data_IF_963319766979
#
_entry.id   IF_963319766979
#
_cell.length_a   1.000
_cell.length_b   1.000
_cell.length_c   1.000
_cell.angle_alpha   90.00
_cell.angle_beta   90.00
_cell.angle_gamma   90.00
#
_symmetry.space_group_name_H-M   'P 1'
#
loop_
_entity.id
_entity.type
_entity.pdbx_description
1 polymer ?
#
# COMPACT_ATOMS: atom_id res chain seq x y z
N UNK A 1 -14.11 3.67 50.00
CA UNK A 1 -14.28 3.13 48.60
C UNK A 1 -13.23 3.36 47.48
N UNK A 2 -12.56 1.99 47.43
CA UNK A 2 -11.62 1.06 47.08
C UNK A 2 -11.64 2.28 45.46
N UNK A 3 -10.62 2.87 44.50
CA UNK A 3 -10.35 3.40 43.61
C UNK A 3 -9.80 2.18 42.28
N UNK A 4 -9.37 1.57 42.39
CA UNK A 4 -8.61 0.51 41.87
C UNK A 4 -9.32 0.10 40.57
N UNK A 5 -10.74 -0.34 40.69
CA UNK A 5 -11.18 -0.35 39.27
C UNK A 5 -11.69 0.69 38.35
N UNK A 6 -11.72 1.59 39.10
CA UNK A 6 -11.36 2.75 38.57
C UNK A 6 -10.41 3.34 37.36
N UNK A 7 -9.26 3.21 37.97
CA UNK A 7 -8.58 3.32 36.69
C UNK A 7 -7.67 2.64 35.97
N UNK A 8 -8.62 1.44 36.23
CA UNK A 8 -8.35 0.20 34.77
C UNK A 8 -8.91 0.57 33.87
N UNK A 9 -10.16 0.77 34.48
CA UNK A 9 -11.52 1.34 33.02
C UNK A 9 -11.38 2.84 33.06
N UNK A 10 -10.75 3.46 33.04
CA UNK A 10 -10.09 5.15 32.86
C UNK A 10 -8.88 4.95 31.98
N UNK A 11 -8.01 4.26 32.58
CA UNK A 11 -6.91 3.63 31.36
C UNK A 11 -7.31 3.30 29.88
N UNK A 12 -8.17 1.77 30.20
CA UNK A 12 -8.96 1.15 29.01
C UNK A 12 -9.39 2.22 28.28
N UNK A 13 -10.28 3.43 28.48
CA UNK A 13 -11.05 4.47 27.76
C UNK A 13 -10.11 5.11 26.96
N UNK A 14 -9.39 5.26 27.99
CA UNK A 14 -8.82 6.45 27.78
C UNK A 14 -7.80 6.19 26.34
N UNK A 15 -6.82 5.09 26.55
CA UNK A 15 -6.10 4.17 25.46
C UNK A 15 -7.02 4.10 24.19
N UNK A 16 -8.79 3.84 24.15
CA UNK A 16 -9.84 3.67 23.47
C UNK A 16 -10.08 4.71 22.35
N UNK A 17 -9.83 5.93 23.63
CA UNK A 17 -11.05 7.25 22.92
C UNK A 17 -9.45 7.97 22.39
N UNK A 18 -8.15 8.06 22.70
CA UNK A 18 -7.07 8.31 22.12
C UNK A 18 -6.91 7.41 20.57
N UNK A 19 -7.01 5.66 20.59
CA UNK A 19 -7.20 5.29 19.50
C UNK A 19 -8.32 5.79 18.75
N UNK A 20 -9.35 6.11 18.68
CA UNK A 20 -10.20 6.17 18.33
C UNK A 20 -10.23 8.27 17.44
N UNK A 21 -9.75 9.07 18.55
CA UNK A 21 -9.72 10.53 18.08
C UNK A 21 -8.25 10.95 16.77
N UNK A 22 -7.55 9.84 16.64
CA UNK A 22 -6.82 9.86 15.50
C UNK A 22 -7.22 9.63 14.28
N UNK A 23 -8.42 9.19 14.15
CA UNK A 23 -8.72 9.14 12.61
C UNK A 23 -10.01 10.01 11.97
N UNK A 24 -10.39 10.86 12.91
CA UNK A 24 -11.07 12.12 11.87
C UNK A 24 -10.22 13.20 11.11
N UNK A 25 -10.04 12.53 10.15
CA UNK A 25 -9.99 12.97 8.53
C UNK A 25 -10.36 12.46 7.44
N UNK A 26 -11.21 12.83 6.46
CA UNK A 26 -11.55 13.10 5.09
C UNK A 26 -12.73 11.76 4.53
N UNK A 27 -13.15 11.84 3.96
CA UNK A 27 -13.98 11.32 3.28
C UNK A 27 -13.46 11.32 1.70
N UNK A 28 -13.92 10.08 0.83
CA UNK A 28 -15.14 10.00 0.06
C UNK A 28 -15.00 8.26 -0.48
N UNK A 29 -15.92 7.25 -0.69
CA UNK A 29 -16.81 6.89 -1.78
C UNK A 29 -17.70 6.51 -1.21
N UNK A 30 -19.20 6.41 -1.68
CA UNK A 30 -20.41 5.69 -1.03
C UNK A 30 -21.19 4.85 -0.81
N UNK A 31 -21.07 3.84 -1.67
CA UNK A 31 -22.11 2.97 -1.41
C UNK A 31 -22.02 1.94 -0.71
N UNK A 32 -20.57 1.37 -0.47
CA UNK A 32 -19.94 0.21 0.55
C UNK A 32 -19.64 1.29 1.71
N UNK A 33 -19.81 2.12 1.93
CA UNK A 33 -19.38 3.32 3.00
C UNK A 33 -20.47 2.69 4.09
N UNK A 34 -21.51 2.93 3.23
CA UNK A 34 -22.61 3.13 4.63
C UNK A 34 -22.98 1.79 5.39
N UNK A 35 -22.19 0.28 5.07
CA UNK A 35 -22.72 -0.54 6.25
C UNK A 35 -21.40 -0.82 6.65
N UNK A 36 -20.31 0.14 6.28
CA UNK A 36 -19.20 0.12 7.16
C UNK A 36 -19.24 1.31 7.90
N UNK A 37 -19.92 2.63 7.55
CA UNK A 37 -20.08 3.88 8.53
C UNK A 37 -21.11 3.06 9.55
N UNK A 38 -22.37 2.65 9.03
CA UNK A 38 -23.08 2.43 10.49
C UNK A 38 -22.34 1.63 11.34
N UNK A 39 -21.13 0.52 11.06
CA UNK A 39 -20.44 -0.15 12.13
C UNK A 39 -20.08 0.58 13.03
N UNK A 40 -19.15 2.13 12.62
CA UNK A 40 -18.16 2.89 12.85
C UNK A 40 -19.42 3.91 14.23
N UNK A 41 -20.59 4.49 13.22
CA UNK A 41 -21.51 4.88 13.89
C UNK A 41 -21.95 4.26 15.23
N UNK A 42 -22.61 2.96 15.17
CA UNK A 42 -23.10 2.02 16.01
C UNK A 42 -21.83 2.15 17.41
N UNK A 43 -20.31 1.52 16.82
CA UNK A 43 -19.41 1.82 17.86
C UNK A 43 -18.85 2.71 18.61
N UNK A 44 -18.95 4.24 18.13
CA UNK A 44 -18.78 5.61 18.26
C UNK A 44 -19.61 6.33 19.40
N UNK A 45 -21.03 5.83 18.83
CA UNK A 45 -22.07 6.16 20.21
C UNK A 45 -22.36 4.91 20.79
N UNK A 46 -22.10 3.87 20.89
CA UNK A 46 -22.28 2.88 22.19
C UNK A 46 -20.77 3.13 23.16
N UNK A 47 -19.71 4.01 22.65
CA UNK A 47 -18.80 4.43 23.64
C UNK A 47 -19.46 5.46 24.35
N UNK A 48 -19.39 6.47 23.24
CA UNK A 48 -20.18 7.74 23.91
C UNK A 48 -21.08 7.49 24.85
N UNK A 49 -22.04 6.28 24.69
CA UNK A 49 -22.98 6.20 25.11
C UNK A 49 -22.37 5.72 26.68
N UNK A 50 -21.35 5.06 26.58
CA UNK A 50 -20.97 4.41 28.18
C UNK A 50 -20.26 5.50 29.50
N UNK A 51 -19.41 6.55 28.28
CA UNK A 51 -19.25 8.10 28.97
C UNK A 51 -20.73 8.31 29.45
N UNK A 52 -21.39 8.85 28.86
CA UNK A 52 -22.78 9.29 29.76
C UNK A 52 -23.61 8.79 30.84
N UNK A 53 -23.27 7.31 30.59
CA UNK A 53 -23.82 6.39 31.97
C UNK A 53 -22.75 6.49 33.15
N UNK A 54 -21.94 6.39 32.73
CA UNK A 54 -20.79 6.65 33.90
C UNK A 54 -20.73 7.93 34.97
N UNK A 55 -21.16 9.07 33.84
CA UNK A 55 -22.06 10.60 34.52
C UNK A 55 -23.07 10.21 34.79
N UNK A 56 -23.67 9.72 34.67
CA UNK A 56 -25.34 10.02 35.18
C UNK A 56 -25.35 8.75 36.24
N UNK A 57 -24.93 7.76 36.60
CA UNK A 57 -24.73 6.69 37.38
C UNK A 57 -24.13 7.49 38.61
N UNK A 58 -22.88 7.77 38.35
CA UNK A 58 -22.17 8.74 39.73
C UNK A 58 -22.48 9.73 40.16
N UNK A 59 -22.73 10.63 38.87
CA UNK A 59 -23.55 12.08 39.46
C UNK A 59 -24.16 11.99 40.38
N UNK A 60 -25.63 11.45 39.78
CA UNK A 60 -27.30 11.16 40.05
C UNK A 60 -27.43 10.15 40.93
N UNK A 61 -26.93 9.97 41.85
CA UNK A 61 -27.31 8.38 42.90
C UNK A 61 -27.97 9.36 43.75
N UNK A 62 -29.62 9.36 43.75
CA UNK A 62 -30.23 10.01 44.76
C UNK A 62 -30.26 9.45 45.95
N UNK A 63 -30.73 10.07 46.95
CA UNK A 63 -30.96 9.46 48.39
C UNK A 63 -32.32 9.07 48.57
N UNK A 64 -32.85 7.55 49.20
CA UNK A 64 -34.17 7.50 48.82
C UNK A 64 -34.95 8.09 49.23
N UNK A 65 -35.13 9.02 50.37
CA UNK A 65 -35.80 10.19 50.87
C UNK A 65 -35.97 11.67 49.74
N UNK A 66 -35.45 11.43 48.89
CA UNK A 66 -35.62 12.29 48.25
C UNK A 66 -37.00 12.40 47.15
N UNK A 67 -37.66 13.32 46.95
CA UNK A 67 -39.28 13.58 46.54
C UNK A 67 -39.17 12.91 45.26
N UNK A 68 -37.95 13.40 44.10
CA UNK A 68 -37.92 13.03 42.93
C UNK A 68 -37.81 11.44 42.78
N UNK A 69 -37.51 10.03 43.85
CA UNK A 69 -36.08 9.31 43.75
C UNK A 69 -37.52 7.89 42.65
N UNK A 70 -38.88 8.05 42.10
CA UNK A 70 -39.18 7.69 41.68
C UNK A 70 -38.83 7.44 39.85
N UNK A 71 -39.19 9.07 39.82
CA UNK A 71 -38.52 9.56 38.43
C UNK A 71 -37.24 9.38 38.04
N UNK A 72 -36.00 9.28 39.07
CA UNK A 72 -35.02 9.16 38.71
C UNK A 72 -34.64 7.79 38.68
N UNK A 73 -35.50 6.80 39.33
CA UNK A 73 -35.45 5.21 39.08
C UNK A 73 -36.06 4.87 37.67
N UNK A 74 -36.72 5.24 37.52
CA UNK A 74 -37.80 5.54 36.21
C UNK A 74 -36.40 5.72 34.97
N UNK A 75 -35.57 6.95 34.63
CA UNK A 75 -34.92 7.26 34.27
C UNK A 75 -33.58 5.96 34.26
N UNK A 76 -33.50 6.14 35.18
CA UNK A 76 -31.94 4.94 35.19
C UNK A 76 -32.45 3.58 34.96
N UNK A 77 -33.82 3.28 34.67
CA UNK A 77 -34.18 1.90 34.20
C UNK A 77 -34.34 1.82 33.00
N UNK A 78 -34.96 3.43 32.24
CA UNK A 78 -34.91 3.50 30.96
C UNK A 78 -33.52 4.09 30.01
N UNK A 79 -32.60 4.38 30.88
CA UNK A 79 -31.15 4.11 30.82
C UNK A 79 -30.80 2.93 30.54
N UNK A 80 -30.89 1.95 31.57
CA UNK A 80 -30.31 0.75 31.79
C UNK A 80 -30.86 -0.39 30.25
N UNK A 81 -31.93 -0.08 30.00
CA UNK A 81 -32.64 -1.14 29.14
C UNK A 81 -32.30 -0.59 27.50
N UNK A 82 -31.57 0.48 26.89
CA UNK A 82 -31.04 1.20 26.03
C UNK A 82 -29.63 1.01 25.79
N UNK A 83 -29.11 1.01 27.27
CA UNK A 83 -27.51 0.28 27.58
C UNK A 83 -27.43 -1.02 27.15
N UNK A 84 -28.53 -2.07 27.22
CA UNK A 84 -28.47 -3.34 27.29
C UNK A 84 -27.91 -3.59 26.36
N UNK A 85 -29.11 -2.86 24.77
CA UNK A 85 -29.07 -3.07 23.64
C UNK A 85 -27.49 -2.45 22.73
N UNK A 86 -26.99 -1.20 23.45
CA UNK A 86 -25.52 -0.55 22.94
C UNK A 86 -24.49 -1.82 23.09
N UNK A 87 -24.64 -2.33 24.03
CA UNK A 87 -23.29 -3.10 24.67
C UNK A 87 -23.74 -4.14 23.53
N UNK A 88 -24.56 -4.91 23.53
CA UNK A 88 -24.99 -5.80 22.54
C UNK A 88 -24.48 -5.46 20.99
N UNK A 89 -24.94 -4.41 20.38
CA UNK A 89 -24.36 -3.89 19.64
C UNK A 89 -23.06 -3.76 19.05
N UNK A 90 -22.55 -3.10 20.18
CA UNK A 90 -21.17 -2.97 20.34
C UNK A 90 -20.47 -4.47 20.03
N UNK A 91 -20.72 -5.62 20.88
CA UNK A 91 -20.39 -7.19 20.75
C UNK A 91 -20.45 -7.28 19.29
N UNK A 92 -21.55 -6.87 18.50
CA UNK A 92 -21.97 -7.55 17.53
C UNK A 92 -20.97 -6.82 16.07
N UNK A 93 -20.72 -5.36 16.35
CA UNK A 93 -19.33 -4.75 15.58
C UNK A 93 -18.43 -4.93 15.81
N UNK A 94 -18.29 -5.82 17.03
CA UNK A 94 -16.64 -6.15 17.60
C UNK A 94 -16.40 -7.61 16.72
N UNK A 95 -17.69 -8.19 16.48
CA UNK A 95 -17.51 -9.89 15.88
C UNK A 95 -17.61 -9.52 14.50
N UNK A 96 -18.39 -8.55 13.67
CA UNK A 96 -18.32 -8.01 12.59
C UNK A 96 -17.24 -7.24 11.96
N UNK A 97 -16.55 -7.05 12.65
CA UNK A 97 -15.13 -6.06 12.47
C UNK A 97 -14.51 -7.01 12.52
N UNK A 98 -13.81 -8.43 13.54
CA UNK A 98 -13.00 -9.45 13.14
C UNK A 98 -12.81 -10.13 12.40
N UNK A 99 -14.26 -10.93 11.54
CA UNK A 99 -14.81 -11.46 10.57
C UNK A 99 -14.15 -10.27 8.81
N UNK A 100 -15.02 -9.38 8.99
CA UNK A 100 -14.31 -8.63 8.15
C UNK A 100 -13.04 -8.29 7.63
N UNK A 101 -12.04 -8.20 8.84
CA UNK A 101 -10.94 -7.82 8.72
C UNK A 101 -9.99 -9.62 8.29
N UNK A 102 -10.45 -10.81 9.16
CA UNK A 102 -10.10 -11.95 8.35
C UNK A 102 -10.50 -12.11 6.86
N UNK A 103 -11.73 -11.95 6.36
CA UNK A 103 -12.17 -12.34 4.92
C UNK A 103 -10.79 -11.32 4.45
N UNK A 104 -10.49 -9.85 4.09
CA UNK A 104 -10.22 -9.05 3.29
C UNK A 104 -7.96 -9.44 3.80
N UNK A 105 -7.55 -10.35 4.40
CA UNK A 105 -6.45 -10.76 5.01
C UNK A 105 -6.51 -11.80 3.99
N UNK A 106 -7.21 -13.13 3.92
CA UNK A 106 -7.41 -14.12 3.17
C UNK A 106 -7.57 -13.64 1.65
N UNK A 107 -8.11 -12.74 1.55
CA UNK A 107 -8.31 -12.38 -0.22
C UNK A 107 -6.74 -11.99 -0.59
N UNK A 108 -6.22 -11.27 0.35
CA UNK A 108 -4.56 -10.40 0.21
C UNK A 108 -4.13 -11.74 0.27
N UNK A 109 -3.81 -13.00 0.91
CA UNK A 109 -2.77 -13.99 0.87
C UNK A 109 -3.07 -14.72 -0.33
N UNK A 110 -4.54 -14.94 -0.89
CA UNK A 110 -5.10 -15.70 -1.69
C UNK A 110 -4.57 -14.76 -3.56
N UNK A 111 -4.52 -13.46 -3.55
CA UNK A 111 -4.15 -12.98 -4.78
C UNK A 111 -2.72 -12.95 -4.28
N UNK A 112 -2.17 -12.96 -3.43
CA UNK A 112 -0.66 -12.88 -3.39
C UNK A 112 0.23 -14.25 -3.93
N UNK A 113 -0.30 -15.56 -3.11
CA UNK A 113 -0.01 -16.25 -3.75
C UNK A 113 -0.13 -17.14 -5.21
N UNK A 114 -1.15 -16.46 -5.95
CA UNK A 114 -1.67 -16.40 -7.42
C UNK A 114 -0.38 -15.79 -7.93
N UNK A 115 0.02 -14.41 -7.22
CA UNK A 115 0.99 -13.20 -7.80
C UNK A 115 2.55 -14.46 -7.92
N UNK A 116 2.95 -14.81 -6.78
CA UNK A 116 3.68 -15.49 -6.29
C UNK A 116 4.12 -16.55 -7.33
N UNK A 117 2.83 -17.81 -7.80
CA UNK A 117 3.20 -18.84 -8.22
C UNK A 117 3.07 -18.11 -9.77
N UNK A 118 2.42 -16.98 -10.23
CA UNK A 118 2.58 -16.92 -11.30
C UNK A 118 4.30 -16.44 -11.84
N UNK A 119 4.81 -15.55 -10.50
CA UNK A 119 6.62 -15.06 -10.87
C UNK A 119 7.21 -16.13 -10.52
N UNK A 120 7.38 -17.39 -10.10
CA UNK A 120 7.64 -18.51 -9.86
C UNK A 120 7.84 -18.88 -11.55
N UNK A 121 7.12 -18.94 -12.34
CA UNK A 121 6.95 -19.19 -13.75
C UNK A 121 7.34 -18.42 -14.69
N UNK A 122 7.91 -17.38 -14.59
CA UNK A 122 8.87 -16.52 -15.45
C UNK A 122 9.33 -17.19 -16.64
N UNK A 123 9.19 -17.05 -17.78
CA UNK A 123 9.61 -17.61 -19.10
C UNK A 123 10.03 -16.66 -19.96
N UNK A 124 10.60 -16.89 -20.86
CA UNK A 124 11.36 -16.09 -21.99
C UNK A 124 10.32 -16.47 -23.23
N UNK A 125 9.48 -17.49 -23.70
CA UNK A 125 8.53 -17.51 -24.05
C UNK A 125 6.65 -16.84 -23.69
N UNK A 126 6.81 -16.25 -24.92
CA UNK A 126 5.10 -15.08 -24.26
C UNK A 126 5.13 -14.42 -23.62
N UNK A 127 6.54 -13.81 -23.11
CA UNK A 127 6.84 -12.81 -22.46
C UNK A 127 5.54 -11.76 -22.40
N UNK A 128 5.39 -11.16 -23.28
CA UNK A 128 3.98 -10.38 -23.02
C UNK A 128 2.98 -10.99 -22.64
N UNK A 129 2.21 -12.09 -23.15
CA UNK A 129 1.08 -12.32 -22.42
C UNK A 129 1.24 -12.80 -20.80
N UNK A 130 2.55 -13.29 -20.76
CA UNK A 130 3.09 -13.58 -19.28
C UNK A 130 2.95 -12.45 -18.11
N UNK A 131 3.47 -11.17 -18.86
CA UNK A 131 3.30 -9.70 -18.54
C UNK A 131 1.98 -8.96 -17.85
N UNK A 132 1.12 -9.20 -19.20
CA UNK A 132 -0.44 -9.07 -18.87
C UNK A 132 -1.14 -9.65 -18.01
N UNK A 133 -0.40 -10.98 -18.00
CA UNK A 133 -1.46 -11.87 -16.96
C UNK A 133 -0.88 -11.11 -15.31
N UNK A 134 0.83 -11.01 -15.34
CA UNK A 134 1.21 -10.44 -13.91
C UNK A 134 0.60 -8.78 -13.91
N UNK A 135 0.47 -8.18 -14.73
CA UNK A 135 -0.23 -6.36 -14.14
C UNK A 135 -1.82 -6.93 -13.82
N UNK A 136 -2.42 -7.72 -14.11
CA UNK A 136 -3.92 -8.42 -14.18
C UNK A 136 -3.61 -8.94 -12.60
N UNK A 137 -2.52 -9.95 -12.45
CA UNK A 137 -2.78 -10.40 -10.91
C UNK A 137 -2.62 -9.37 -9.77
N UNK A 138 -1.22 -8.18 -9.98
CA UNK A 138 -0.44 -7.98 -9.21
C UNK A 138 -2.17 -5.88 -8.93
N UNK A 139 -2.91 -5.72 -9.74
CA UNK A 139 -4.46 -4.84 -9.86
C UNK A 139 -4.91 -5.53 -8.25
N UNK A 140 -5.63 -6.77 -8.71
CA UNK A 140 -5.73 -7.70 -7.46
C UNK A 140 -5.37 -7.78 -6.19
N UNK A 141 -4.34 -7.91 -6.35
CA UNK A 141 -3.07 -7.12 -4.90
C UNK A 141 -3.30 -6.03 -4.37
N UNK A 142 -3.11 -4.93 -5.28
CA UNK A 142 -3.53 -3.97 -5.33
C UNK A 142 -4.84 -3.48 -4.99
N UNK A 143 -5.56 -3.65 -5.25
CA UNK A 143 -6.98 -3.53 -4.83
C UNK A 143 -7.18 -4.52 -3.75
N UNK A 144 -7.00 -5.73 -3.08
CA UNK A 144 -7.04 -6.53 -2.18
C UNK A 144 -6.47 -5.64 -0.91
N UNK A 145 -5.13 -4.97 -1.11
CA UNK A 145 -4.77 -4.07 -0.35
C UNK A 145 -5.21 -2.89 0.27
N UNK A 146 -5.52 -2.08 -0.58
CA UNK A 146 -6.39 -0.74 -0.98
C UNK A 146 -7.93 -1.05 0.08
N UNK A 147 -8.25 -2.29 0.40
CA UNK A 147 -9.62 -2.50 1.10
C UNK A 147 -9.09 -3.21 2.28
N UNK A 148 -7.61 -3.41 2.70
CA UNK A 148 -7.45 -3.31 4.12
C UNK A 148 -6.99 -2.14 4.41
N UNK A 149 -7.41 -0.81 3.56
CA UNK A 149 -6.65 0.42 4.68
C UNK A 149 -7.57 0.04 5.51
N UNK A 150 -8.57 0.03 6.05
CA UNK A 150 -9.45 0.23 7.40
C UNK A 150 -9.44 -0.66 8.33
N UNK A 151 -8.65 -1.66 8.31
CA UNK A 151 -8.97 -3.13 9.01
C UNK A 151 -7.59 -3.66 9.89
N UNK A 152 -6.15 -2.58 9.67
CA UNK A 152 -5.28 -2.86 10.81
C UNK A 152 -4.77 -1.59 11.56
N UNK A 153 -4.11 -2.15 12.77
CA UNK A 153 -2.85 -0.65 13.10
C UNK A 153 -2.22 -0.34 11.83
N UNK A 154 -2.71 1.05 11.84
CA UNK A 154 -2.32 1.69 10.36
C UNK A 154 -1.03 2.05 10.34
N UNK A 155 0.08 1.64 11.28
CA UNK A 155 1.41 2.14 10.84
C UNK A 155 2.30 1.56 10.78
N UNK A 156 2.28 0.15 11.58
CA UNK A 156 3.22 -0.72 11.17
C UNK A 156 2.94 -1.86 10.03
N UNK A 157 1.75 -2.72 10.28
CA UNK A 157 1.61 -4.01 9.37
C UNK A 157 1.44 -3.21 8.10
N UNK A 158 0.73 -1.90 7.85
CA UNK A 158 -0.26 -1.46 6.48
C UNK A 158 1.35 -0.89 5.79
N UNK A 159 2.38 -0.51 6.48
CA UNK A 159 3.59 -0.31 5.79
C UNK A 159 4.49 -1.48 5.47
N UNK A 160 4.52 -2.35 6.29
CA UNK A 160 5.20 -3.40 5.59
C UNK A 160 4.38 -4.28 4.56
N UNK A 161 3.05 -4.25 4.60
CA UNK A 161 2.20 -4.57 3.18
C UNK A 161 2.26 -4.23 1.86
N UNK A 162 2.51 -2.15 2.39
CA UNK A 162 2.51 -1.48 1.29
C UNK A 162 3.69 -1.42 0.56
N UNK A 163 5.02 -1.51 1.50
CA UNK A 163 6.57 -1.66 0.60
C UNK A 163 6.51 -3.47 0.13
N UNK A 164 5.83 -4.09 0.99
CA UNK A 164 5.60 -5.35 -0.43
C UNK A 164 5.17 -5.35 -1.61
N UNK A 165 4.03 -4.71 -1.65
CA UNK A 165 3.14 -4.38 -2.82
C UNK A 165 3.86 -3.13 -4.02
N UNK A 166 4.81 -2.53 -3.36
CA UNK A 166 5.29 -1.07 -3.69
C UNK A 166 6.56 -2.00 -4.25
N UNK A 167 6.93 -2.95 -4.33
CA UNK A 167 8.01 -4.17 -5.04
C UNK A 167 7.72 -4.76 -5.96
N UNK A 168 6.45 -5.21 -6.18
CA UNK A 168 6.06 -5.85 -7.40
C UNK A 168 5.48 -4.40 -8.52
N UNK A 169 5.17 -3.74 -7.68
CA UNK A 169 5.05 -2.23 -8.65
C UNK A 169 6.24 -1.78 -9.57
N UNK A 170 6.93 -2.13 -8.54
CA UNK A 170 8.83 -1.54 -9.26
C UNK A 170 8.60 -2.55 -10.75
N UNK A 171 8.77 -3.64 -10.20
CA UNK A 171 8.93 -4.60 -11.60
C UNK A 171 7.86 -3.75 -12.47
N UNK A 172 6.93 -4.03 -12.61
CA UNK A 172 5.86 -3.51 -13.30
C UNK A 172 6.42 -2.11 -14.02
N UNK A 173 6.49 -1.16 -13.16
CA UNK A 173 7.17 0.83 -13.53
C UNK A 173 8.30 0.07 -14.28
N UNK A 174 9.53 -0.73 -13.78
CA UNK A 174 10.61 -0.58 -14.70
C UNK A 174 10.38 -1.32 -16.02
N UNK A 175 9.46 -1.76 -16.67
CA UNK A 175 9.26 -3.03 -17.72
C UNK A 175 8.04 -2.42 -18.29
N UNK A 176 6.84 -2.54 -18.38
CA UNK A 176 5.92 -1.60 -19.09
C UNK A 176 6.37 -1.39 -20.31
N UNK A 177 7.41 -0.61 -19.88
CA UNK A 177 7.91 0.16 -21.81
C UNK A 177 8.39 -1.00 -22.51
N UNK A 178 9.16 -1.29 -21.93
CA UNK A 178 9.60 -3.06 -22.23
C UNK A 178 8.89 -3.85 -23.22
N UNK A 179 8.03 -4.11 -22.20
CA UNK A 179 6.63 -5.07 -23.07
C UNK A 179 5.75 -4.53 -23.82
N UNK A 180 5.58 -3.61 -23.51
CA UNK A 180 4.98 -2.40 -25.03
C UNK A 180 5.98 -2.56 -25.94
N UNK A 181 6.64 -2.26 -25.83
CA UNK A 181 7.55 -2.55 -27.81
C UNK A 181 7.82 -3.64 -27.92
N UNK A 182 7.94 -4.89 -27.35
CA UNK A 182 7.60 -6.07 -27.60
C UNK A 182 6.20 -6.71 -28.41
N UNK A 183 5.59 -5.90 -28.28
CA UNK A 183 4.50 -6.04 -28.57
C UNK A 183 4.10 -5.48 -30.07
N UNK A 184 5.13 -4.41 -30.76
CA UNK A 184 5.09 -3.78 -31.98
C UNK A 184 6.59 -4.43 -32.58
N UNK A 185 7.51 -4.81 -31.79
CA UNK A 185 9.04 -5.35 -32.63
C UNK A 185 8.40 -6.63 -33.33
N UNK A 186 9.03 -6.43 -34.64
CA UNK A 186 9.21 -7.43 -35.67
C UNK A 186 10.32 -8.12 -35.90
N UNK A 187 12.08 -7.47 -35.22
CA UNK A 187 12.62 -7.92 -35.46
C UNK A 187 13.37 -8.68 -34.62
N UNK A 188 13.82 -9.89 -34.83
CA UNK A 188 14.38 -10.72 -33.43
C UNK A 188 15.27 -10.46 -32.55
N UNK A 189 16.41 -9.56 -33.22
CA UNK A 189 17.50 -9.56 -32.69
C UNK A 189 17.12 -8.31 -31.67
N UNK A 190 16.56 -7.09 -31.85
CA UNK A 190 16.15 -6.19 -30.62
C UNK A 190 15.15 -7.20 -29.59
N UNK A 191 13.82 -7.85 -30.03
CA UNK A 191 13.33 -8.40 -29.02
C UNK A 191 14.34 -9.18 -28.00
N UNK A 192 15.00 -9.63 -28.78
CA UNK A 192 16.10 -10.73 -27.64
C UNK A 192 17.19 -9.83 -26.82
N UNK A 193 17.24 -8.54 -27.33
CA UNK A 193 18.25 -7.29 -26.30
C UNK A 193 17.14 -7.06 -25.50
N UNK A 194 15.80 -6.86 -25.74
CA UNK A 194 15.16 -6.54 -24.34
C UNK A 194 14.48 -7.29 -23.19
N UNK A 195 14.56 -8.83 -23.85
CA UNK A 195 14.04 -9.84 -23.07
C UNK A 195 15.35 -10.04 -21.97
N UNK A 196 16.42 -9.83 -22.30
CA UNK A 196 17.75 -9.97 -21.91
C UNK A 196 17.81 -8.93 -20.60
N UNK A 197 17.58 -7.15 -20.84
CA UNK A 197 17.39 -6.32 -20.65
C UNK A 197 16.34 -6.39 -19.29
N UNK A 198 14.93 -7.29 -19.33
CA UNK A 198 13.72 -7.71 -18.61
C UNK A 198 14.56 -9.01 -17.44
N UNK A 199 15.53 -9.96 -18.32
CA UNK A 199 15.60 -10.70 -17.52
C UNK A 199 16.80 -10.49 -16.50
N UNK A 200 17.53 -9.70 -16.88
CA UNK A 200 18.59 -8.66 -15.63
C UNK A 200 18.19 -8.04 -14.42
N UNK A 201 17.09 -8.11 -14.58
CA UNK A 201 16.11 -7.28 -13.78
C UNK A 201 15.42 -8.22 -12.67
N UNK A 202 14.83 -9.66 -12.97
CA UNK A 202 14.39 -10.60 -12.41
C UNK A 202 15.12 -11.68 -12.06
N UNK A 203 16.21 -11.98 -12.85
CA UNK A 203 17.10 -12.77 -12.47
C UNK A 203 18.49 -12.15 -11.94
N UNK A 204 18.84 -12.93 -11.03
CA UNK A 204 20.02 -12.91 -10.56
C UNK A 204 21.14 -14.10 -10.39
N UNK A 205 22.08 -13.80 -10.79
CA UNK A 205 23.42 -14.73 -10.92
C UNK A 205 24.33 -14.48 -9.52
N UNK A 206 23.90 -15.83 -8.90
CA UNK A 206 24.98 -15.62 -8.12
C UNK A 206 25.97 -16.32 -8.11
N UNK A 207 27.45 -16.31 -8.47
CA UNK A 207 28.78 -16.87 -8.80
C UNK A 207 29.56 -17.17 -7.33
N UNK A 208 29.39 -18.53 -7.20
CA UNK A 208 30.01 -19.18 -6.11
C UNK A 208 30.97 -20.11 -6.41
N UNK A 209 32.29 -19.70 -6.01
CA UNK A 209 33.98 -20.10 -6.12
C UNK A 209 33.88 -21.10 -5.01
N UNK A 210 34.18 -22.12 -5.07
CA UNK A 210 34.53 -23.47 -4.08
C UNK A 210 35.62 -24.06 -4.70
N UNK A 211 36.74 -23.84 -4.18
CA UNK A 211 38.50 -24.62 -5.17
C UNK A 211 38.56 -24.20 -6.24
N UNK A 212 38.16 -25.23 -7.17
CA UNK A 212 38.40 -25.13 -8.61
C UNK A 212 36.63 -25.01 -9.16
N UNK A 213 35.59 -25.44 -8.48
CA UNK A 213 34.56 -25.44 -8.76
C UNK A 213 33.57 -23.87 -9.24
N UNK A 214 33.09 -23.33 -10.07
CA UNK A 214 32.10 -22.34 -9.89
C UNK A 214 30.83 -22.83 -10.45
N UNK A 215 30.13 -22.31 -9.48
CA UNK A 215 28.71 -22.86 -8.92
C UNK A 215 27.82 -21.22 -9.38
N UNK A 216 27.19 -21.44 -10.61
CA UNK A 216 25.97 -20.06 -11.04
C UNK A 216 24.97 -20.55 -10.37
N UNK A 217 24.18 -20.22 -9.62
CA UNK A 217 23.28 -20.11 -9.10
C UNK A 217 22.37 -18.59 -9.68
N UNK A 218 20.89 -19.07 -10.59
CA UNK A 218 20.25 -18.46 -10.64
C UNK A 218 18.95 -17.98 -9.52
N UNK A 219 19.15 -16.93 -9.20
CA UNK A 219 17.70 -16.39 -8.47
C UNK A 219 16.93 -15.71 -9.20
N UNK A 220 15.37 -16.17 -8.91
CA UNK A 220 14.36 -15.28 -9.38
C UNK A 220 13.87 -14.43 -8.32
N UNK A 221 14.35 -13.18 -8.06
CA UNK A 221 13.80 -11.77 -7.52
C UNK A 221 12.89 -11.59 -6.97
N UNK A 222 11.67 -12.49 -7.79
CA UNK A 222 10.29 -11.85 -7.48
C UNK A 222 10.07 -13.05 -6.55
N UNK A 223 10.62 -14.26 -6.37
CA UNK A 223 10.10 -14.96 -5.47
C UNK A 223 11.54 -15.94 -4.49
N UNK A 224 12.54 -14.93 -4.70
CA UNK A 224 13.72 -15.73 -4.09
C UNK A 224 13.72 -14.66 -2.67
N UNK A 225 13.60 -15.59 -1.31
CA UNK A 225 13.82 -14.63 0.06
C UNK A 225 12.47 -14.42 0.55
N UNK A 226 11.11 -15.01 -0.29
CA UNK A 226 9.81 -14.49 -0.04
C UNK A 226 9.48 -14.88 0.87
N UNK A 227 9.99 -16.08 1.68
CA UNK A 227 9.43 -17.19 2.75
C UNK A 227 9.53 -16.40 3.96
N UNK A 228 10.13 -14.97 4.05
CA UNK A 228 10.35 -14.60 5.51
C UNK A 228 8.59 -13.39 5.10
N UNK A 229 9.00 -12.65 4.38
CA UNK A 229 7.57 -12.35 4.51
C UNK A 229 6.58 -12.77 4.23
N UNK A 230 6.05 -13.85 3.92
CA UNK A 230 5.04 -14.81 3.46
C UNK A 230 5.15 -14.93 4.97
N UNK A 231 6.06 -15.51 5.88
CA UNK A 231 5.52 -15.57 7.06
C UNK A 231 5.10 -14.08 8.33
N UNK A 232 5.53 -13.39 8.13
CA UNK A 232 5.40 -12.02 8.57
C UNK A 232 3.70 -11.18 7.98
N UNK A 233 3.69 -11.92 7.04
CA UNK A 233 1.75 -11.99 6.02
C UNK A 233 1.13 -12.72 6.56
N UNK A 234 1.63 -14.19 7.33
CA UNK A 234 0.54 -15.34 8.28
C UNK A 234 0.75 -14.94 9.66
N UNK A 235 1.90 -14.11 10.32
CA UNK A 235 1.60 -13.81 11.47
C UNK A 235 1.01 -12.42 11.33
N UNK A 236 0.67 -11.40 10.49
CA UNK A 236 -0.32 -10.39 10.94
C UNK A 236 -1.80 -10.90 10.71
N UNK A 237 -2.16 -12.06 9.90
CA UNK A 237 -3.49 -12.86 9.97
C UNK A 237 -3.49 -13.46 10.89
N UNK A 238 -2.71 -13.79 12.04
CA UNK A 238 -2.96 -14.54 13.14
C UNK A 238 -3.08 -14.13 14.22
N UNK A 239 -2.93 -12.50 14.19
CA UNK A 239 -3.20 -11.36 15.50
C UNK A 239 -2.33 -11.76 16.38
N UNK A 240 -0.94 -12.37 16.20
CA UNK A 240 -0.10 -12.42 17.38
C UNK A 240 -0.09 -10.81 18.21
N UNK A 241 0.20 -10.26 18.78
CA UNK A 241 0.44 -9.03 19.42
C UNK A 241 2.11 -8.70 19.24
N UNK A 242 2.39 -8.81 17.77
CA UNK A 242 3.61 -8.00 17.06
C UNK A 242 3.81 -6.60 17.25
N UNK A 243 4.53 -6.20 18.78
CA UNK A 243 5.33 -5.31 18.95
C UNK A 243 6.46 -4.74 18.00
N UNK A 244 6.58 -5.98 17.28
CA UNK A 244 8.01 -5.89 16.25
C UNK A 244 7.50 -4.98 15.03
N UNK A 245 8.40 -3.99 14.54
CA UNK A 245 8.06 -3.64 13.28
C UNK A 245 8.80 -4.63 12.17
N UNK A 246 7.98 -5.36 11.18
CA UNK A 246 8.55 -6.18 10.70
C UNK A 246 9.08 -4.94 9.26
N UNK A 247 9.87 -5.37 9.04
CA UNK A 247 11.04 -4.97 7.62
C UNK A 247 11.30 -5.72 6.36
N UNK A 248 10.81 -4.82 5.59
CA UNK A 248 11.02 -5.11 3.76
C UNK A 248 11.91 -4.70 3.24
N UNK A 249 12.93 -5.34 3.33
CA UNK A 249 14.57 -5.04 3.09
C UNK A 249 14.82 -4.80 1.79
N UNK A 250 13.93 -5.32 0.63
CA UNK A 250 13.95 -5.96 -0.69
C UNK A 250 13.77 -5.13 -1.66
N UNK A 251 14.60 -4.54 -2.65
CA UNK A 251 14.17 -3.44 -4.06
C UNK A 251 14.34 -4.32 -5.36
N UNK A 252 14.04 -3.98 -6.21
CA UNK A 252 14.29 -4.25 -7.37
C UNK A 252 15.17 -3.08 -8.37
N UNK A 253 15.14 -1.73 -7.81
CA UNK A 253 15.48 -0.95 -8.44
C UNK A 253 17.29 -0.53 -8.01
N UNK A 254 18.09 -0.65 -9.14
CA UNK A 254 18.91 -0.71 -8.72
C UNK A 254 19.89 0.32 -9.50
N UNK A 255 21.04 0.40 -9.68
CA UNK A 255 21.84 1.30 -10.13
C UNK A 255 22.05 1.21 -11.93
N UNK A 256 22.09 -0.34 -11.90
CA UNK A 256 22.22 -0.54 -13.85
C UNK A 256 20.80 -0.47 -14.41
N UNK A 257 19.38 -0.54 -13.43
CA UNK A 257 18.16 -0.58 -14.36
C UNK A 257 17.57 0.88 -13.69
N UNK A 258 17.64 1.98 -13.16
CA UNK A 258 17.42 2.97 -12.61
C UNK A 258 18.36 3.91 -13.16
N UNK A 259 18.54 5.13 -13.77
CA UNK A 259 19.44 6.51 -13.83
C UNK A 259 19.12 7.58 -13.14
N UNK A 260 19.79 7.46 -11.92
CA UNK A 260 19.48 8.84 -11.28
C UNK A 260 19.72 9.91 -12.32
N UNK A 261 18.71 10.92 -12.21
CA UNK A 261 18.96 12.36 -13.00
C UNK A 261 19.49 13.00 -12.03
N UNK A 262 20.40 14.25 -13.03
CA UNK A 262 20.91 15.47 -12.14
C UNK A 262 19.44 16.23 -11.46
N UNK A 263 19.94 17.35 -10.92
CA UNK A 263 18.72 18.35 -10.21
C UNK A 263 18.04 18.85 -10.72
N UNK A 264 18.64 19.32 -12.63
CA UNK A 264 18.02 20.22 -13.53
C UNK A 264 17.32 19.51 -14.10
N UNK A 265 17.63 18.20 -14.18
CA UNK A 265 16.87 17.36 -15.61
C UNK A 265 15.20 16.91 -13.94
N UNK A 266 15.61 16.58 -12.78
CA UNK A 266 14.77 16.58 -11.94
C UNK A 266 13.50 17.56 -12.47
N UNK A 267 13.72 19.01 -12.37
CA UNK A 267 12.61 19.74 -12.58
C UNK A 267 11.61 19.39 -13.76
N UNK A 268 12.57 18.83 -14.63
CA UNK A 268 11.71 18.37 -15.99
C UNK A 268 10.41 17.26 -15.87
N UNK A 269 11.14 16.61 -15.18
CA UNK A 269 10.10 15.29 -14.51
C UNK A 269 9.28 15.83 -13.70
N UNK A 270 9.42 16.45 -12.59
CA UNK A 270 8.13 17.50 -11.81
C UNK A 270 6.96 17.97 -12.98
N UNK A 271 7.78 18.84 -13.85
CA UNK A 271 6.58 19.72 -15.08
C UNK A 271 6.09 18.74 -15.82
N UNK A 272 6.60 17.67 -16.04
CA UNK A 272 5.88 16.59 -16.91
C UNK A 272 5.01 16.07 -16.20
N UNK A 273 4.95 15.68 -15.21
CA UNK A 273 4.21 14.82 -14.02
C UNK A 273 2.81 16.22 -13.72
N UNK A 274 3.29 16.77 -13.43
CA UNK A 274 2.06 17.94 -13.15
C UNK A 274 0.94 18.19 -14.56
N UNK A 275 1.43 18.26 -15.62
CA UNK A 275 1.23 18.34 -17.17
C UNK A 275 0.61 17.27 -17.39
N UNK A 276 1.07 15.67 -17.50
CA UNK A 276 0.35 14.66 -17.24
C UNK A 276 -0.91 14.49 -16.56
N UNK A 277 -0.78 14.64 -15.40
CA UNK A 277 -2.07 15.28 -14.28
C UNK A 277 -3.29 16.21 -14.99
N UNK A 278 -2.96 17.32 -15.55
CA UNK A 278 -4.20 18.30 -16.27
C UNK A 278 -4.43 17.57 -17.49
N UNK A 279 -3.01 17.01 -18.56
CA UNK A 279 -4.16 16.97 -19.48
C UNK A 279 -4.30 15.66 -19.90
N UNK A 280 -4.01 14.49 -18.78
CA UNK A 280 -4.37 13.35 -18.84
C UNK A 280 -3.75 12.48 -20.27
N UNK A 281 -2.73 12.80 -20.32
CA UNK A 281 -1.84 12.39 -21.64
C UNK A 281 -0.04 12.42 -21.13
N UNK A 282 0.04 10.98 -21.87
CA UNK A 282 1.81 10.96 -21.75
C UNK A 282 2.40 11.73 -23.23
N UNK A 283 1.78 12.55 -23.90
CA UNK A 283 1.93 13.24 -25.13
C UNK A 283 1.92 14.65 -24.43
N UNK A 284 2.64 15.61 -23.97
CA UNK A 284 2.67 16.14 -23.99
C UNK A 284 3.58 17.57 -24.71
N UNK A 285 2.44 18.79 -24.34
CA UNK A 285 3.12 19.92 -25.60
C UNK A 285 3.88 20.95 -24.83
N UNK A 286 4.90 20.67 -24.70
CA UNK A 286 6.09 20.83 -23.60
C UNK A 286 7.11 21.71 -24.18
N UNK A 287 7.96 22.31 -24.03
CA UNK A 287 9.31 23.48 -24.34
C UNK A 287 10.17 23.44 -23.53
N UNK A 288 11.48 22.97 -23.90
CA UNK A 288 12.78 22.31 -23.74
C UNK A 288 13.68 22.33 -24.65
N UNK A 289 14.76 22.79 -24.41
CA UNK A 289 16.30 22.75 -25.39
C UNK A 289 16.18 21.18 -26.12
N UNK A 290 16.35 20.95 -27.10
CA UNK A 290 16.65 19.70 -27.84
C UNK A 290 18.29 18.75 -26.71
N UNK A 291 19.20 19.27 -26.73
CA UNK A 291 19.95 18.77 -25.89
C UNK A 291 19.69 18.18 -24.64
N UNK A 292 19.11 19.19 -23.93
CA UNK A 292 18.25 18.45 -22.48
C UNK A 292 16.94 17.24 -23.41
N UNK A 293 16.45 17.52 -23.89
CA UNK A 293 15.83 15.89 -24.24
C UNK A 293 15.95 15.46 -24.95
N UNK A 294 17.41 15.10 -25.43
CA UNK A 294 18.43 13.94 -26.03
C UNK A 294 18.57 13.60 -24.66
N UNK A 295 19.82 14.00 -23.84
CA UNK A 295 20.02 13.54 -22.48
C UNK A 295 18.56 12.73 -21.89
N UNK A 296 17.28 13.02 -21.78
CA UNK A 296 16.33 12.81 -21.57
C UNK A 296 15.99 11.37 -21.56
N UNK A 297 16.14 11.05 -23.33
CA UNK A 297 15.47 10.42 -23.95
C UNK A 297 16.53 9.09 -24.03
N UNK A 298 17.96 9.91 -24.18
CA UNK A 298 19.33 8.48 -23.77
C UNK A 298 19.38 8.15 -22.01
N UNK A 299 18.47 8.46 -21.43
CA UNK A 299 18.34 7.76 -19.39
C UNK A 299 17.29 7.38 -19.61
N UNK A 300 16.47 7.58 -20.78
CA UNK A 300 15.19 6.50 -20.89
C UNK A 300 13.97 6.79 -20.53
N UNK A 301 13.67 8.22 -20.33
CA UNK A 301 12.58 9.06 -19.69
C UNK A 301 11.79 9.58 -20.78
N UNK A 302 11.84 9.34 -21.63
CA UNK A 302 11.44 10.45 -22.55
C UNK A 302 11.01 8.91 -24.03
N UNK A 303 10.05 8.40 -24.61
CA UNK A 303 10.21 7.76 -25.90
C UNK A 303 10.47 8.59 -26.98
N UNK A 304 10.37 9.86 -26.97
CA UNK A 304 10.94 10.91 -28.09
C UNK A 304 10.03 12.15 -27.78
N UNK A 305 10.35 13.11 -28.44
CA UNK A 305 10.49 14.49 -29.21
C UNK A 305 10.24 14.88 -30.23
N UNK A 306 9.26 15.91 -30.47
CA UNK A 306 9.33 17.13 -31.96
C UNK A 306 10.27 18.42 -31.63
N UNK A 307 10.31 18.61 -32.77
CA UNK A 307 11.08 19.83 -32.54
C UNK A 307 10.47 20.95 -32.73
N UNK A 308 10.67 22.18 -32.44
CA UNK A 308 9.64 23.24 -32.47
C UNK A 308 10.32 24.25 -32.74
N UNK A 309 10.36 25.27 -32.90
CA UNK A 309 11.36 26.85 -33.05
C UNK A 309 12.31 27.21 -32.33
N UNK A 310 13.16 27.26 -33.09
CA UNK A 310 14.61 27.96 -31.95
C UNK A 310 15.35 26.62 -31.07
N UNK A 311 15.35 25.49 -31.76
CA UNK A 311 16.14 24.93 -31.46
C UNK A 311 15.52 23.89 -30.11
N UNK A 312 14.19 24.43 -30.05
CA UNK A 312 13.66 23.81 -28.80
C UNK A 312 12.60 22.75 -29.25
N UNK A 313 11.83 21.90 -28.16
CA UNK A 313 11.04 20.94 -28.33
C UNK A 313 9.82 21.52 -28.55
N UNK A 314 8.53 20.73 -29.24
CA UNK A 314 7.37 21.31 -28.84
C UNK A 314 6.40 20.42 -28.73
N UNK A 315 6.84 18.99 -28.31
CA UNK A 315 5.89 18.20 -28.10
C UNK A 315 6.99 17.20 -27.30
N UNK A 316 7.09 16.24 -26.26
CA UNK A 316 7.73 15.24 -25.51
C UNK A 316 6.58 14.50 -25.46
N UNK A 317 6.93 12.77 -25.63
CA UNK A 317 6.40 12.12 -25.47
C UNK A 317 6.78 11.00 -24.21
N UNK A 318 6.53 11.21 -23.02
CA UNK A 318 6.71 10.53 -21.79
C UNK A 318 6.95 8.68 -21.82
N UNK A 319 7.52 8.50 -21.07
CA UNK A 319 7.45 7.05 -20.68
C UNK A 319 7.06 6.48 -19.17
N UNK A 320 6.48 5.60 -19.20
CA UNK A 320 5.61 4.73 -17.78
C UNK A 320 6.25 5.34 -16.63
N UNK A 321 7.66 4.77 -16.81
CA UNK A 321 8.45 5.44 -15.50
C UNK A 321 9.06 6.74 -15.30
N UNK A 322 8.45 7.38 -16.22
CA UNK A 322 8.50 9.13 -15.55
C UNK A 322 7.45 9.66 -14.70
N UNK A 323 6.47 9.45 -15.13
CA UNK A 323 5.63 9.58 -14.04
C UNK A 323 5.48 8.65 -12.14
N UNK A 324 6.35 7.78 -12.48
CA UNK A 324 7.19 7.17 -11.22
C UNK A 324 8.48 7.37 -10.74
N UNK A 325 8.73 7.85 -11.59
CA UNK A 325 10.77 8.78 -11.12
C UNK A 325 10.78 8.62 -9.27
N UNK A 326 10.04 9.47 -8.96
CA UNK A 326 10.10 9.97 -7.82
C UNK A 326 9.88 8.48 -6.75
N UNK A 327 9.26 7.85 -7.25
CA UNK A 327 8.93 6.70 -6.35
C UNK A 327 10.15 5.82 -6.16
N UNK A 328 10.73 5.41 -7.87
CA UNK A 328 11.93 4.55 -7.27
C UNK A 328 12.97 5.51 -6.99
N UNK A 329 12.80 6.59 -7.31
CA UNK A 329 14.54 7.75 -6.38
C UNK A 329 14.18 7.26 -4.47
N UNK A 330 12.84 7.27 -4.63
CA UNK A 330 12.71 7.08 -2.71
C UNK A 330 13.54 5.00 -2.95
N UNK A 331 13.31 4.49 -3.57
CA UNK A 331 13.82 2.95 -3.35
C UNK A 331 15.32 2.87 -3.10
N UNK A 332 16.00 3.85 -4.13
CA UNK A 332 17.54 3.90 -4.03
C UNK A 332 18.10 4.10 -2.60
N UNK A 333 18.74 2.58 -1.99
CA UNK A 333 19.57 2.55 -0.94
C UNK A 333 20.53 3.56 -1.26
N UNK A 334 21.02 5.36 -0.58
CA UNK A 334 22.23 6.09 -0.54
C UNK A 334 23.53 4.59 -0.17
N UNK A 335 24.22 4.77 -1.12
CA UNK A 335 25.18 4.08 -0.04
C UNK A 335 25.52 4.23 0.71
N UNK A 336 25.96 3.08 1.71
CA UNK A 336 26.82 3.06 3.06
C UNK A 336 27.59 2.67 2.17
N UNK A 337 28.81 4.40 2.48
CA UNK A 337 30.11 4.08 2.00
C UNK A 337 31.09 3.30 2.86
N UNK A 338 31.52 1.91 1.83
CA UNK A 338 32.32 0.77 2.59
C UNK A 338 33.30 0.70 1.32
#
# INVERSE_FOLDING_TARGET
MNYQPFLGIIIVMKRLVNQLFRYENICEVVIVKIQRNTIYITLVASVFSVVLYTVCIFFWNPQQSSPCYDWHTFISNLVIGIWGGAIVSLGIALVSYGESRRKDMEAFMRADLALFEHCGHFTDQNSVEWFDKYCALYKALSDCWANIKFLFDPRRHRLFLKEYIDFYWSFMILTEDQYNMLRYIAEPSRSEDIKNKIKDIVMEEIITQKGICKNILCNNRLTHDKEIAKKHIDDIYRNKNILKKFEFNQTLVTKQNFILLEPKFEVYIKEFREEMDKSNSTELDFIMPIDDAEYLQKAGYISGWTVGINGQTAKVSCKFITDNYFLLKAKLKPEENS
#
